data_IF_524114390889
#
_entry.id   IF_524114390889
#
_cell.length_a   1.000
_cell.length_b   1.000
_cell.length_c   1.000
_cell.angle_alpha   90.00
_cell.angle_beta   90.00
_cell.angle_gamma   90.00
#
_symmetry.space_group_name_H-M   'P 1'
#
loop_
_entity.id
_entity.type
_entity.pdbx_description
1 polymer ?
#
# COMPACT_ATOMS: atom_id res chain seq x y z
N UNK A 1 8.49 17.32 13.11
CA UNK A 1 8.36 17.68 11.63
C UNK A 1 7.25 17.65 11.31
N UNK A 2 6.33 16.43 11.66
CA UNK A 2 4.85 16.22 11.38
C UNK A 2 3.68 17.07 12.07
N UNK A 3 3.95 17.71 13.39
CA UNK A 3 3.73 19.17 13.98
C UNK A 3 3.90 19.98 13.51
N UNK A 4 5.05 21.03 12.80
CA UNK A 4 5.38 21.48 11.91
C UNK A 4 4.44 21.80 10.59
N UNK A 5 4.07 20.79 9.93
CA UNK A 5 4.00 20.91 8.70
C UNK A 5 1.89 20.84 8.70
N UNK A 6 1.50 20.14 9.91
CA UNK A 6 0.17 19.98 10.25
C UNK A 6 -0.83 21.62 10.07
N UNK A 7 -1.65 21.22 9.49
CA UNK A 7 -2.74 22.30 9.22
C UNK A 7 -2.11 23.28 7.60
N UNK A 8 -0.90 23.05 7.36
CA UNK A 8 -0.39 23.87 5.89
C UNK A 8 -0.33 23.25 4.48
N UNK A 9 -1.53 22.49 4.66
CA UNK A 9 -2.35 21.48 3.36
C UNK A 9 -1.28 20.85 3.00
N UNK A 10 -0.06 20.03 3.47
CA UNK A 10 0.66 18.89 3.13
C UNK A 10 -0.13 17.75 3.76
N UNK A 11 0.21 16.43 2.47
CA UNK A 11 0.00 15.20 2.76
C UNK A 11 1.07 14.11 3.62
N UNK A 12 0.86 13.64 4.34
CA UNK A 12 1.70 13.05 4.66
C UNK A 12 1.60 11.53 4.48
N UNK A 13 2.59 11.02 3.95
CA UNK A 13 2.67 9.25 3.44
C UNK A 13 4.01 8.78 4.90
N UNK A 14 3.32 7.82 5.05
CA UNK A 14 3.94 7.26 6.62
C UNK A 14 4.55 5.87 6.51
N UNK A 15 5.46 5.39 5.79
CA UNK A 15 6.25 3.75 5.94
C UNK A 15 6.77 4.17 7.48
N UNK A 16 5.95 3.45 8.48
CA UNK A 16 6.55 3.24 9.79
C UNK A 16 5.48 2.10 10.52
N UNK A 17 6.78 1.51 11.30
CA UNK A 17 5.91 0.35 12.51
C UNK A 17 5.63 0.14 13.88
N UNK A 18 4.90 -0.77 14.23
CA UNK A 18 4.58 -0.52 15.88
C UNK A 18 4.17 0.97 16.26
N UNK A 19 4.35 1.55 17.84
CA UNK A 19 4.63 2.86 18.19
C UNK A 19 5.17 3.80 17.43
N UNK A 20 5.70 3.56 16.20
CA UNK A 20 6.57 4.62 16.13
C UNK A 20 5.00 5.20 14.88
N UNK A 21 4.36 3.76 13.90
CA UNK A 21 3.64 4.03 13.62
C UNK A 21 2.32 4.79 14.14
N UNK A 22 1.64 4.29 15.41
CA UNK A 22 0.73 5.03 16.66
C UNK A 22 0.85 6.55 16.77
N UNK A 23 2.13 7.09 17.31
CA UNK A 23 2.40 8.40 17.27
C UNK A 23 2.15 9.41 16.26
N UNK A 24 2.41 8.90 14.74
CA UNK A 24 1.73 9.95 13.78
C UNK A 24 0.48 10.01 13.33
N UNK A 25 -0.60 8.53 14.06
CA UNK A 25 -1.44 8.38 13.55
C UNK A 25 -2.54 9.94 13.80
N UNK A 26 -2.23 10.72 15.06
CA UNK A 26 -2.88 11.71 15.45
C UNK A 26 -2.66 13.36 14.33
N UNK A 27 -1.83 12.75 13.96
CA UNK A 27 -1.49 13.79 12.10
C UNK A 27 -1.90 13.43 11.26
N UNK A 28 -3.24 12.57 11.25
CA UNK A 28 -4.14 12.24 9.34
C UNK A 28 -3.09 11.99 8.86
N UNK A 29 -2.00 10.87 8.65
CA UNK A 29 -1.45 10.42 7.14
C UNK A 29 -2.32 10.30 6.48
N UNK A 30 -1.73 11.06 5.03
CA UNK A 30 -3.15 10.70 4.28
C UNK A 30 -2.74 8.93 3.45
N UNK A 31 -1.57 8.00 3.89
CA UNK A 31 -1.27 7.36 3.66
C UNK A 31 -0.23 6.83 4.54
N UNK A 32 -0.65 5.45 4.87
CA UNK A 32 0.16 4.04 6.13
C UNK A 32 0.27 2.87 5.09
N UNK A 33 1.46 2.19 5.53
CA UNK A 33 1.67 1.53 4.51
C UNK A 33 2.24 -0.08 5.99
N UNK A 34 1.16 -0.45 6.29
CA UNK A 34 1.91 -1.58 7.10
C UNK A 34 1.74 -2.87 6.10
N UNK A 35 2.58 -4.19 6.24
CA UNK A 35 2.08 -5.56 5.81
C UNK A 35 1.18 -5.71 7.04
N UNK A 36 0.70 -7.39 6.77
CA UNK A 36 -0.35 -7.50 7.18
C UNK A 36 0.15 -8.62 8.42
N UNK A 37 1.33 -8.55 8.95
CA UNK A 37 1.74 -8.80 9.97
C UNK A 37 2.24 -8.14 10.59
N UNK A 38 2.55 -6.48 10.75
CA UNK A 38 2.58 -5.55 11.64
C UNK A 38 1.11 -5.10 11.62
N UNK A 39 0.53 -5.19 10.97
CA UNK A 39 -1.34 -4.28 10.89
C UNK A 39 -1.38 -5.30 12.46
N UNK A 40 -1.34 -6.56 12.21
CA UNK A 40 -1.81 -7.43 13.08
C UNK A 40 -1.29 -7.61 14.45
N UNK A 41 0.05 -6.76 14.56
CA UNK A 41 0.65 -7.10 15.61
C UNK A 41 0.47 -5.94 16.81
N UNK A 42 -0.18 -4.43 16.00
CA UNK A 42 -0.11 -3.36 16.55
C UNK A 42 -1.57 -3.57 17.45
N UNK A 43 -2.48 -4.34 17.18
CA UNK A 43 -3.87 -4.59 17.62
C UNK A 43 -3.49 -6.31 18.51
N UNK A 44 -2.78 -6.63 18.51
CA UNK A 44 -2.21 -8.21 19.26
C UNK A 44 -2.92 -9.00 18.41
N UNK A 45 -2.94 -9.33 17.54
CA UNK A 45 -3.95 -9.98 16.28
C UNK A 45 -3.34 -10.66 15.32
N UNK A 46 -3.20 -12.08 14.90
CA UNK A 46 -2.90 -12.52 13.36
C UNK A 46 -4.15 -12.04 12.47
N UNK A 47 -3.53 -11.42 11.16
CA UNK A 47 -4.09 -10.73 10.26
C UNK A 47 -3.99 -11.73 9.01
N UNK A 48 -4.82 -12.94 8.75
CA UNK A 48 -4.58 -14.06 7.54
C UNK A 48 -5.74 -13.73 6.30
N UNK A 49 -7.30 -13.58 6.65
CA UNK A 49 -8.28 -13.29 5.81
C UNK A 49 -8.24 -11.52 5.55
N UNK A 50 -9.15 -11.50 4.14
CA UNK A 50 -9.47 -10.21 3.81
C UNK A 50 -10.20 -9.56 5.19
N UNK A 51 -11.55 -9.84 5.26
CA UNK A 51 -11.79 -9.55 6.60
C UNK A 51 -11.09 -8.95 7.45
N UNK A 52 -10.60 -9.32 8.16
CA UNK A 52 -9.31 -9.08 9.16
C UNK A 52 -8.81 -8.58 8.63
N UNK A 53 -8.11 -8.06 7.49
CA UNK A 53 -7.65 -6.73 6.85
C UNK A 53 -8.19 -5.91 6.65
N UNK A 54 -9.11 -5.74 6.69
CA UNK A 54 -10.17 -5.00 6.60
C UNK A 54 -10.98 -4.16 7.15
N UNK A 55 -11.01 -5.26 8.26
CA UNK A 55 -11.43 -4.53 9.86
C UNK A 55 -10.13 -3.91 10.71
N UNK A 56 -9.27 -4.67 10.65
CA UNK A 56 -8.24 -4.24 11.16
C UNK A 56 -7.90 -2.53 10.48
N UNK A 57 -7.83 -2.64 9.31
CA UNK A 57 -7.53 -1.34 8.54
C UNK A 57 -8.75 -0.39 8.84
N UNK A 58 -9.89 -0.77 8.82
CA UNK A 58 -10.77 0.70 9.23
C UNK A 58 -10.21 0.87 10.87
N UNK A 59 -10.08 0.28 11.34
CA UNK A 59 -8.88 0.49 12.96
C UNK A 59 -8.16 1.62 12.84
N UNK A 60 -7.25 1.29 12.04
CA UNK A 60 -6.81 2.13 11.90
C UNK A 60 -6.87 3.93 11.03
N UNK A 61 -7.73 3.69 10.65
CA UNK A 61 -8.58 4.76 9.90
C UNK A 61 -9.34 5.24 11.41
N UNK A 62 -10.02 4.94 11.97
CA UNK A 62 -10.39 5.63 13.20
C UNK A 62 -9.52 6.15 13.90
N UNK A 63 -7.91 5.62 14.04
CA UNK A 63 -7.39 6.30 15.26
C UNK A 63 -6.65 7.22 14.19
N UNK A 64 -6.79 7.47 12.96
CA UNK A 64 -6.45 8.74 12.07
C UNK A 64 -5.85 8.88 10.50
N UNK A 65 -5.73 7.34 10.23
CA UNK A 65 -5.27 6.98 9.01
C UNK A 65 -6.27 7.46 8.10
N UNK A 66 -6.36 8.28 6.65
CA UNK A 66 -6.98 8.26 5.74
C UNK A 66 -7.14 6.87 4.52
N UNK A 67 -6.00 6.42 4.31
CA UNK A 67 -5.96 5.29 3.60
C UNK A 67 -5.09 4.91 4.05
N UNK A 68 -5.47 3.31 4.01
CA UNK A 68 -4.10 2.34 4.65
C UNK A 68 -4.25 0.80 3.62
N UNK A 69 -3.13 0.85 3.20
CA UNK A 69 -2.29 0.19 1.95
C UNK A 69 -2.01 -0.99 2.55
N UNK A 70 -2.05 -1.79 2.94
CA UNK A 70 -1.63 -3.59 3.70
C UNK A 70 -0.83 -3.94 2.31
N UNK A 71 0.58 -4.16 2.52
CA UNK A 71 1.17 -5.50 1.52
C UNK A 71 1.16 -6.61 2.31
N UNK A 72 0.60 -8.08 1.92
CA UNK A 72 0.22 -9.19 2.01
C UNK A 72 1.36 -10.74 1.32
N UNK A 73 2.56 -9.81 0.88
CA UNK A 73 3.79 -10.69 0.42
C UNK A 73 2.88 -11.61 -1.02
N UNK A 74 2.92 -13.05 -0.95
CA UNK A 74 2.19 -13.88 -1.98
C UNK A 74 1.07 -13.41 -2.65
N UNK A 75 -0.08 -12.87 -1.90
CA UNK A 75 -1.47 -12.43 -1.83
C UNK A 75 -1.31 -11.18 -2.73
N UNK A 76 -0.51 -10.50 -2.74
CA UNK A 76 -0.84 -8.79 -3.52
C UNK A 76 -1.12 -7.78 -2.07
N UNK A 77 -1.46 -6.77 -2.54
CA UNK A 77 -2.13 -6.11 -1.60
C UNK A 77 -3.38 -6.01 -1.78
N UNK A 78 -3.76 -4.84 -0.54
CA UNK A 78 -5.15 -4.41 -0.48
C UNK A 78 -5.15 -2.98 -0.05
N UNK A 79 -6.09 -2.17 -0.38
CA UNK A 79 -6.14 -0.53 0.15
C UNK A 79 -7.43 -0.08 0.51
N UNK A 80 -7.33 -0.22 1.70
CA UNK A 80 -8.99 0.71 2.25
C UNK A 80 -8.87 2.14 2.55
N UNK A 81 -9.64 2.49 1.35
CA UNK A 81 -9.19 4.02 0.98
C UNK A 81 -10.47 5.09 2.35
N UNK A 82 -9.76 6.08 1.55
CA UNK A 82 -10.63 7.01 3.05
C UNK A 82 -11.82 7.00 2.77
N UNK A 83 -12.83 6.85 2.50
CA UNK A 83 -14.10 6.22 1.84
C UNK A 83 -14.53 4.58 2.70
N UNK A 84 -13.93 4.01 3.28
CA UNK A 84 -13.58 2.95 3.84
C UNK A 84 -13.87 1.37 2.85
N UNK A 85 -13.92 1.96 1.42
CA UNK A 85 -13.94 0.88 0.37
C UNK A 85 -12.68 0.36 0.55
N UNK A 86 -13.09 -0.90 0.27
CA UNK A 86 -11.63 -2.00 -0.17
C UNK A 86 -11.16 -1.88 -1.20
N UNK A 87 -10.08 -2.06 -1.92
CA UNK A 87 -9.70 -2.57 -3.27
C UNK A 87 -8.64 -3.40 -3.07
N UNK A 88 -8.64 -4.50 -4.00
CA UNK A 88 -7.68 -5.32 -3.72
C UNK A 88 -6.87 -5.94 -5.53
N UNK A 89 -5.85 -6.09 -5.23
CA UNK A 89 -4.95 -6.59 -6.25
C UNK A 89 -4.01 -7.89 -5.91
N UNK A 90 -3.83 -8.68 -6.56
CA UNK A 90 -2.70 -9.41 -6.53
C UNK A 90 -1.67 -9.43 -6.90
N UNK A 91 -0.49 -10.43 -7.09
CA UNK A 91 0.81 -10.31 -7.26
C UNK A 91 0.73 -10.28 -8.80
N UNK A 92 1.76 -9.53 -9.50
CA UNK A 92 2.34 -10.42 -11.20
C UNK A 92 2.47 -11.39 -11.21
N UNK A 93 2.70 -12.19 -12.24
CA UNK A 93 3.54 -13.08 -12.32
C UNK A 93 4.78 -12.50 -12.54
N UNK A 94 6.03 -13.32 -12.24
CA UNK A 94 7.15 -13.40 -12.13
C UNK A 94 8.21 -14.21 -11.14
N UNK A 95 9.71 -13.84 -11.21
CA UNK A 95 10.50 -14.94 -10.33
C UNK A 95 11.17 -13.46 -9.34
N UNK A 96 10.86 -14.02 -7.99
CA UNK A 96 11.44 -13.19 -7.60
C UNK A 96 13.10 -12.65 -6.71
N UNK A 97 13.47 -12.25 -7.60
CA UNK A 97 15.12 -11.46 -7.56
C UNK A 97 15.35 -11.14 -6.07
N UNK A 98 14.80 -9.94 -5.44
CA UNK A 98 15.18 -8.94 -4.68
C UNK A 98 13.99 -8.64 -3.81
N UNK A 99 14.05 -8.33 -2.43
CA UNK A 99 12.87 -7.88 -1.80
C UNK A 99 13.11 -6.52 -1.13
N UNK A 100 14.29 -6.06 -1.22
CA UNK A 100 14.60 -4.68 -0.98
C UNK A 100 14.45 -3.70 -1.58
N UNK A 101 13.23 -2.89 -0.88
CA UNK A 101 12.71 -1.70 -1.59
C UNK A 101 11.44 -1.95 -2.24
N UNK A 102 11.23 -3.36 -2.22
CA UNK A 102 9.63 -3.38 -2.83
C UNK A 102 8.57 -2.53 -2.05
N UNK A 103 8.27 -2.34 -0.86
CA UNK A 103 7.64 -1.70 -0.13
C UNK A 103 7.42 0.00 -0.72
N UNK A 104 8.68 0.36 -0.38
CA UNK A 104 9.26 1.60 -0.98
C UNK A 104 8.78 2.27 -2.48
N UNK A 105 8.89 1.17 -3.38
CA UNK A 105 8.61 1.24 -4.25
C UNK A 105 7.12 1.28 -4.71
N UNK A 106 6.39 0.69 -4.14
CA UNK A 106 4.78 0.52 -3.93
C UNK A 106 4.27 1.50 -3.41
N UNK A 107 4.64 2.34 -2.78
CA UNK A 107 4.34 3.71 -1.97
C UNK A 107 4.53 4.81 -2.86
N UNK A 108 6.05 4.54 -3.48
CA UNK A 108 6.04 5.31 -4.63
C UNK A 108 5.08 5.57 -5.98
N UNK A 109 4.73 4.46 -6.46
CA UNK A 109 3.56 4.30 -7.26
C UNK A 109 2.29 5.00 -6.80
N UNK A 110 2.30 4.18 -5.82
CA UNK A 110 0.80 4.16 -4.85
C UNK A 110 0.31 5.75 -5.23
N UNK A 111 1.51 6.70 -4.51
CA UNK A 111 0.98 8.10 -4.76
C UNK A 111 1.22 8.85 -5.77
N UNK A 112 2.48 8.25 -6.98
CA UNK A 112 2.57 8.42 -8.60
C UNK A 112 0.76 8.77 -8.56
N UNK A 113 0.57 7.53 -8.57
CA UNK A 113 -1.16 7.22 -9.18
C UNK A 113 -1.88 8.21 -8.66
N UNK A 114 -1.70 8.45 -7.60
CA UNK A 114 -3.43 9.10 -6.65
C UNK A 114 -2.91 10.93 -7.50
N UNK A 115 -1.64 11.18 -7.72
CA UNK A 115 -1.64 12.70 -8.27
C UNK A 115 -1.89 12.71 -9.65
N UNK A 116 -1.89 11.55 -10.21
CA UNK A 116 -1.56 11.16 -11.74
C UNK A 116 -3.39 11.20 -11.99
N UNK A 117 -4.03 10.13 -11.80
CA UNK A 117 -5.52 10.22 -11.92
C UNK A 117 -6.52 10.55 -10.83
N UNK A 118 -5.99 10.58 -9.26
CA UNK A 118 -7.05 10.42 -8.75
C UNK A 118 -7.69 9.40 -8.13
N UNK A 119 -7.70 8.30 -8.71
CA UNK A 119 -8.86 7.28 -8.64
C UNK A 119 -7.69 6.21 -8.19
N UNK A 120 -8.06 5.71 -6.92
CA UNK A 120 -7.63 4.39 -5.78
C UNK A 120 -7.14 3.12 -6.20
N UNK A 121 -8.05 2.74 -7.30
CA UNK A 121 -7.61 1.43 -8.41
C UNK A 121 -6.49 1.51 -9.04
N UNK A 122 -6.37 2.44 -9.73
CA UNK A 122 -5.47 2.94 -10.98
C UNK A 122 -4.12 3.12 -9.49
N UNK A 123 -4.27 3.75 -8.27
CA UNK A 123 -2.59 4.09 -8.06
C UNK A 123 -2.31 2.82 -7.10
N UNK A 124 -3.28 1.69 -6.53
CA UNK A 124 -2.91 0.68 -6.09
C UNK A 124 -2.31 -0.26 -7.40
N UNK A 125 -2.76 -0.13 -8.58
CA UNK A 125 -2.19 -1.14 -9.56
C UNK A 125 -0.81 -0.40 -10.20
N UNK A 126 -0.76 0.90 -10.10
CA UNK A 126 0.30 1.63 -10.01
C UNK A 126 1.68 0.91 -8.95
N UNK A 127 0.88 0.93 -7.51
CA UNK A 127 2.16 1.11 -7.13
C UNK A 127 2.43 -0.75 -6.20
N UNK A 128 1.55 -1.75 -6.62
CA UNK A 128 1.73 -3.09 -6.82
C UNK A 128 2.53 -3.44 -8.03
N UNK A 129 2.43 -2.64 -9.43
CA UNK A 129 3.27 -2.85 -10.65
C UNK A 129 4.90 -2.30 -9.68
N UNK A 130 4.89 -1.38 -9.45
CA UNK A 130 6.35 -0.77 -9.17
C UNK A 130 6.99 -1.78 -7.91
N UNK A 131 6.26 -2.23 -7.11
CA UNK A 131 6.97 -3.19 -6.11
C UNK A 131 7.30 -4.68 -6.58
N UNK A 132 6.16 -5.11 -7.73
CA UNK A 132 6.42 -6.27 -8.37
C UNK A 132 7.75 -6.44 -9.32
N UNK A 133 7.49 -4.98 -10.08
CA UNK A 133 9.30 -4.45 -10.53
C UNK A 133 10.58 -4.84 -9.88
N UNK A 134 10.11 -4.17 -9.01
CA UNK A 134 11.01 -4.12 -7.68
C UNK A 134 11.76 -5.52 -7.23
N UNK A 135 10.52 -6.65 -6.92
CA UNK A 135 10.67 -7.25 -6.60
C UNK A 135 11.57 -8.62 -7.53
N UNK A 136 11.34 -8.25 -8.85
CA UNK A 136 11.80 -9.16 -9.84
C UNK A 136 13.08 -8.69 -10.98
N UNK A 137 13.43 -7.74 -9.83
CA UNK A 137 14.79 -7.01 -10.58
C UNK A 137 15.85 -7.15 -9.76
N UNK A 138 17.30 -7.49 -10.13
CA UNK A 138 18.42 -6.79 -8.86
C UNK A 138 18.56 -5.62 -8.02
N UNK A 139 17.74 -4.84 -8.42
CA UNK A 139 17.86 -3.74 -7.90
C UNK A 139 16.58 -2.71 -7.94
N UNK A 140 16.36 -1.39 -7.79
CA UNK A 140 15.10 -0.49 -8.25
C UNK A 140 14.52 -1.22 -9.57
N UNK A 141 13.33 -1.02 -9.98
CA UNK A 141 12.87 -1.30 -11.00
C UNK A 141 13.05 0.38 -11.99
N UNK A 142 13.41 -0.27 -13.24
CA UNK A 142 13.30 0.97 -14.69
C UNK A 142 11.79 1.61 -14.76
N UNK A 143 11.74 2.77 -15.30
CA UNK A 143 10.31 2.84 -15.86
C UNK A 143 9.76 1.77 -16.75
N UNK A 144 10.73 1.26 -17.76
CA UNK A 144 9.69 -0.16 -18.71
C UNK A 144 9.55 -0.95 -18.15
N UNK A 145 10.31 -1.38 -17.33
CA UNK A 145 9.54 -2.63 -15.99
C UNK A 145 8.56 -2.74 -15.60
N UNK A 146 8.69 -1.29 -15.13
CA UNK A 146 7.15 -1.09 -14.14
C UNK A 146 5.91 -0.82 -15.21
N UNK A 147 6.20 -0.14 -16.21
CA UNK A 147 4.94 0.06 -17.40
C UNK A 147 4.65 -1.31 -17.90
N UNK A 148 5.75 -2.32 -18.04
CA UNK A 148 5.76 -3.92 -18.29
C UNK A 148 4.70 -4.40 -17.54
N UNK A 149 4.91 -4.59 -16.26
CA UNK A 149 4.21 -5.21 -14.71
C UNK A 149 2.97 -4.60 -15.26
N UNK A 150 2.67 -3.51 -15.20
CA UNK A 150 1.44 -2.44 -15.29
C UNK A 150 0.47 -2.98 -16.10
N UNK A 151 1.04 -2.89 -17.30
CA UNK A 151 0.12 -3.76 -18.59
C UNK A 151 -0.10 -4.96 -18.59
N UNK A 152 0.91 -5.92 -18.23
CA UNK A 152 0.99 -7.02 -18.39
C UNK A 152 0.76 -8.22 -17.22
N UNK A 153 1.54 -7.22 -16.53
CA UNK A 153 1.77 -8.75 -15.41
C UNK A 153 -0.31 -8.76 -14.22
N UNK A 154 -0.70 -7.82 -14.39
CA UNK A 154 -1.86 -8.75 -13.48
C UNK A 154 -3.14 -8.97 -14.91
N UNK A 155 -2.94 -9.19 -15.74
CA UNK A 155 -3.98 -10.06 -16.93
C UNK A 155 -4.07 -11.24 -16.48
N UNK A 156 -4.60 -11.68 -15.38
CA UNK A 156 -5.34 -13.23 -14.79
C UNK A 156 -6.33 -12.65 -14.01
N UNK A 157 -5.99 -11.69 -13.34
CA UNK A 157 -7.11 -11.26 -12.50
C UNK A 157 -7.95 -10.16 -13.09
N UNK A 158 -9.08 -11.03 -13.27
CA UNK A 158 -10.78 -10.23 -13.23
C UNK A 158 -11.09 -9.94 -12.22
N UNK A 159 -10.87 -8.48 -12.32
CA UNK A 159 -11.40 -7.51 -10.84
C UNK A 159 -12.02 -7.58 -10.15
N UNK A 160 -12.02 -8.13 -8.93
CA UNK A 160 -13.42 -8.59 -7.89
C UNK A 160 -13.40 -7.18 -7.45
N UNK A 161 -14.36 -6.23 -7.85
CA UNK A 161 -14.84 -5.16 -6.94
C UNK A 161 -15.63 -5.93 -5.96
N UNK A 162 -15.51 -5.46 -4.85
CA UNK A 162 -16.36 -6.12 -3.78
C UNK A 162 -17.02 -4.67 -2.97
#
# INVERSE_FOLDING_TARGET
>A
ILKRLSGRGVRFVVDATGDLLKNVLKYKPFLVKPNHHELGDMFGVTTQTDDEIIEYSKKLQVLGAQNVLVSRASKGAMLIDADGKAHKIGNATGKLVNSVGCGDSMVAGFVAGCIEKGDYAYALKLGSACGNATAFSPELATKDEIINIFNTGFNSQKGVSL
#
